data_IF_962542885137
#
_entry.id   IF_962542885137
#
_cell.length_a   1.000
_cell.length_b   1.000
_cell.length_c   1.000
_cell.angle_alpha   90.00
_cell.angle_beta   90.00
_cell.angle_gamma   90.00
#
_symmetry.space_group_name_H-M   'P 1'
#
loop_
_entity.id
_entity.type
_entity.pdbx_description
1 polymer ?
#
# COMPACT_ATOMS: atom_id res chain seq x y z
N UNK A 1 -20.94 -22.47 5.65
CA UNK A 1 -20.13 -21.11 4.77
C UNK A 1 -19.81 -20.11 5.80
N UNK A 2 -17.77 -20.76 6.45
CA UNK A 2 -17.78 -20.27 7.53
C UNK A 2 -16.85 -18.83 6.81
N UNK A 3 -17.41 -17.69 7.00
CA UNK A 3 -16.68 -16.68 6.18
C UNK A 3 -15.40 -16.11 7.16
N UNK A 4 -14.19 -15.81 6.43
CA UNK A 4 -12.78 -15.37 7.67
C UNK A 4 -13.70 -14.24 8.39
N UNK A 5 -13.60 -15.07 9.66
CA UNK A 5 -13.59 -14.11 10.55
C UNK A 5 -12.51 -13.12 10.91
N UNK A 6 -12.46 -11.70 10.90
CA UNK A 6 -11.62 -10.98 10.78
C UNK A 6 -11.20 -10.71 12.30
N UNK A 7 -9.60 -10.68 12.09
CA UNK A 7 -8.83 -10.32 13.60
C UNK A 7 -8.88 -8.92 13.93
N UNK A 8 -8.83 -8.98 14.95
CA UNK A 8 -8.32 -6.76 15.22
C UNK A 8 -7.78 -6.79 16.18
N UNK A 9 -6.84 -5.88 16.60
CA UNK A 9 -5.92 -5.71 17.83
C UNK A 9 -5.75 -4.22 17.85
N UNK A 10 -6.61 -4.22 19.45
CA UNK A 10 -6.68 -2.67 20.00
C UNK A 10 -5.24 -2.07 19.97
N UNK A 11 -5.00 -0.86 20.01
CA UNK A 11 -3.68 -0.11 20.17
C UNK A 11 -4.04 0.98 21.10
N UNK A 12 -5.09 1.18 21.68
CA UNK A 12 -5.50 2.05 22.65
C UNK A 12 -5.54 3.56 21.89
N UNK A 13 -5.64 4.87 22.63
CA UNK A 13 -5.39 6.23 22.33
C UNK A 13 -4.25 6.27 21.53
N UNK A 14 -4.42 6.60 20.12
CA UNK A 14 -2.93 6.96 19.13
C UNK A 14 -2.49 8.59 19.38
N UNK A 15 -1.49 9.03 19.29
CA UNK A 15 -1.66 10.79 19.10
C UNK A 15 -0.85 10.56 17.71
N UNK A 16 -1.16 11.56 16.77
CA UNK A 16 -1.28 11.56 15.18
C UNK A 16 0.21 12.83 15.75
N UNK A 17 1.12 12.78 14.15
CA UNK A 17 2.00 14.05 13.83
C UNK A 17 1.00 15.28 13.76
N UNK A 18 0.30 15.67 13.88
CA UNK A 18 -0.25 17.03 14.14
C UNK A 18 -1.23 17.51 15.59
N UNK A 19 -0.94 16.43 16.09
CA UNK A 19 -1.62 16.78 17.72
C UNK A 19 -2.35 16.23 18.00
N UNK A 20 -3.46 15.77 17.16
CA UNK A 20 -5.20 15.14 17.36
C UNK A 20 -4.43 13.66 18.28
N UNK A 21 -5.81 13.18 18.71
CA UNK A 21 -6.02 11.75 19.07
C UNK A 21 -6.67 11.04 18.72
N UNK A 22 -6.86 9.83 18.24
CA UNK A 22 -7.59 8.92 17.75
C UNK A 22 -8.04 7.74 18.85
N UNK A 23 -9.13 8.01 19.94
CA UNK A 23 -9.18 7.27 20.64
C UNK A 23 -9.60 5.91 20.51
N UNK A 24 -9.10 4.54 21.26
CA UNK A 24 -9.78 3.48 21.02
C UNK A 24 -9.05 3.12 19.95
N UNK A 25 -8.33 3.50 19.03
CA UNK A 25 -7.76 3.07 17.76
C UNK A 25 -7.70 1.01 17.61
N UNK A 26 -8.06 0.60 17.03
CA UNK A 26 -7.92 -1.05 16.13
C UNK A 26 -7.47 -0.77 14.95
N UNK A 27 -6.08 -1.96 14.66
CA UNK A 27 -6.25 -2.74 13.55
C UNK A 27 -6.65 -3.42 12.94
N UNK A 28 -7.63 -4.12 11.75
CA UNK A 28 -7.96 -5.26 11.82
C UNK A 28 -6.12 -6.19 10.77
N UNK A 29 -6.33 -7.27 11.15
CA UNK A 29 -5.18 -7.95 10.28
C UNK A 29 -4.93 -9.40 10.12
N UNK A 30 -4.27 -9.89 9.67
CA UNK A 30 -3.80 -11.39 8.72
C UNK A 30 -2.40 -11.85 9.57
N UNK A 31 -2.42 -12.97 10.12
CA UNK A 31 -1.25 -13.85 10.58
C UNK A 31 -1.23 -14.93 10.49
N UNK A 32 -0.25 -15.62 9.68
CA UNK A 32 0.03 -16.78 8.82
C UNK A 32 1.31 -17.28 8.97
N UNK A 33 1.80 -18.33 8.79
CA UNK A 33 2.50 -19.28 9.56
C UNK A 33 3.07 -19.44 11.12
N UNK A 34 3.65 -20.62 11.42
CA UNK A 34 4.44 -21.05 12.55
C UNK A 34 4.32 -19.67 13.62
N UNK A 35 3.75 -19.44 14.77
CA UNK A 35 4.10 -18.71 15.98
C UNK A 35 5.44 -18.60 16.46
N UNK A 36 6.36 -19.25 16.51
CA UNK A 36 7.85 -19.42 16.28
C UNK A 36 8.86 -18.72 15.34
N UNK A 37 8.08 -18.65 13.99
CA UNK A 37 8.94 -18.64 13.07
C UNK A 37 9.54 -17.16 12.98
N UNK A 38 10.50 -16.66 12.06
CA UNK A 38 10.82 -15.33 11.82
C UNK A 38 9.73 -14.37 11.24
N UNK A 39 9.65 -13.39 11.34
CA UNK A 39 8.82 -12.47 10.85
C UNK A 39 9.01 -11.53 10.03
N UNK A 40 7.83 -11.46 9.34
CA UNK A 40 7.36 -10.95 7.93
C UNK A 40 6.31 -9.79 8.38
N UNK A 41 7.08 -8.60 8.28
CA UNK A 41 5.86 -7.35 8.28
C UNK A 41 5.33 -6.95 6.86
N UNK A 42 4.11 -7.31 6.25
CA UNK A 42 3.59 -6.74 5.06
C UNK A 42 2.85 -5.25 5.04
N UNK A 43 3.48 -4.42 4.66
CA UNK A 43 2.53 -3.10 4.21
C UNK A 43 2.36 -3.28 2.75
N UNK A 44 0.75 -3.53 2.86
CA UNK A 44 -0.46 -3.13 1.69
C UNK A 44 0.04 -1.52 0.67
N UNK A 45 -0.45 -2.00 -0.27
CA UNK A 45 -1.18 -0.66 -1.13
C UNK A 45 -2.63 0.05 -1.07
N UNK A 46 -2.56 1.44 -1.75
CA UNK A 46 -3.72 2.12 -1.08
C UNK A 46 -4.72 1.41 -1.09
N UNK A 47 -5.31 0.25 -2.46
CA UNK A 47 -6.63 -0.19 -1.95
C UNK A 47 -6.40 -1.97 -1.77
N UNK A 48 -5.16 -2.35 -0.77
CA UNK A 48 -5.04 -3.73 0.12
C UNK A 48 -6.00 -3.79 0.55
N UNK A 49 -5.29 -4.46 1.43
CA UNK A 49 -5.72 -5.35 2.92
C UNK A 49 -5.06 -5.71 3.41
N UNK A 50 -5.93 -6.03 4.81
CA UNK A 50 -4.95 -7.17 5.40
C UNK A 50 -4.77 -8.81 4.78
N UNK A 51 -5.14 -9.24 3.66
CA UNK A 51 -5.24 -10.49 3.54
C UNK A 51 -4.58 -10.51 2.15
N UNK A 52 -3.33 -10.26 2.71
CA UNK A 52 -2.18 -10.65 1.85
C UNK A 52 -1.78 -11.83 1.07
N UNK A 53 -1.84 -13.31 2.16
CA UNK A 53 -1.82 -14.90 1.81
C UNK A 53 -3.37 -15.34 1.20
N UNK A 54 -4.21 -14.98 2.37
CA UNK A 54 -5.49 -15.25 2.46
C UNK A 54 -5.64 -17.14 2.62
N UNK A 55 -6.72 -17.79 1.70
CA UNK A 55 -6.75 -18.75 2.23
C UNK A 55 -6.97 -19.27 0.37
N UNK A 56 -6.94 -20.74 0.01
CA UNK A 56 -7.26 -21.48 -1.13
C UNK A 56 -8.22 -21.31 -1.91
N UNK A 57 -9.47 -20.88 -1.41
CA UNK A 57 -10.97 -20.07 -1.60
C UNK A 57 -10.87 -19.04 -2.26
N UNK A 58 -10.23 -18.13 -1.09
CA UNK A 58 -9.95 -16.75 -1.09
C UNK A 58 -8.64 -16.67 -1.39
N UNK A 59 -7.94 -16.42 -2.13
CA UNK A 59 -6.42 -16.18 -2.10
C UNK A 59 -5.98 -14.25 -1.66
N UNK A 60 -5.04 -14.34 -1.05
CA UNK A 60 -5.09 -13.18 -1.06
C UNK A 60 -4.26 -12.00 -2.10
N UNK A 61 -3.84 -10.97 -2.12
CA UNK A 61 -3.61 -9.94 -3.37
C UNK A 61 -2.14 -10.25 -3.66
N UNK A 62 -1.33 -11.15 -2.55
CA UNK A 62 0.05 -11.38 -2.63
C UNK A 62 0.20 -13.26 -3.11
N UNK A 63 -0.69 -13.52 -3.09
CA UNK A 63 -0.74 -14.96 -2.98
C UNK A 63 0.22 -15.69 -4.23
N UNK A 64 0.63 -14.77 -5.08
CA UNK A 64 1.81 -15.44 -5.81
C UNK A 64 3.03 -15.59 -5.71
N UNK A 65 3.38 -14.59 -4.48
CA UNK A 65 4.56 -14.00 -3.95
C UNK A 65 5.06 -14.89 -2.67
N UNK A 66 3.75 -15.03 -1.85
CA UNK A 66 3.07 -15.06 -0.36
C UNK A 66 2.40 -16.29 -0.29
N UNK A 67 3.12 -17.52 0.61
CA UNK A 67 2.05 -19.07 0.82
C UNK A 67 3.17 -20.14 0.56
N UNK A 68 2.09 -21.08 1.23
CA UNK A 68 3.33 -22.37 1.24
C UNK A 68 3.97 -22.59 0.30
N UNK A 69 5.07 -22.79 0.16
CA UNK A 69 6.13 -23.61 -0.64
C UNK A 69 6.34 -22.41 -1.99
N UNK A 70 5.69 -20.65 -1.33
CA UNK A 70 6.25 -19.73 -2.36
C UNK A 70 7.32 -18.83 -2.45
N UNK A 71 7.78 -18.15 -2.91
CA UNK A 71 8.85 -17.25 -2.53
C UNK A 71 9.09 -16.73 -0.89
N UNK A 72 8.20 -16.63 -0.70
CA UNK A 72 8.42 -16.08 1.00
C UNK A 72 7.00 -17.16 1.58
N UNK A 73 8.41 -18.78 1.84
CA UNK A 73 7.52 -19.12 2.62
C UNK A 73 6.81 -19.34 3.83
N UNK A 74 5.37 -19.84 3.83
CA UNK A 74 4.90 -19.20 5.19
C UNK A 74 4.93 -20.56 6.26
N UNK A 75 5.66 -21.67 5.19
CA UNK A 75 6.03 -23.23 6.30
C UNK A 75 6.97 -22.47 7.02
N UNK A 76 8.02 -21.28 6.91
CA UNK A 76 9.55 -20.86 7.35
C UNK A 76 9.18 -19.37 8.35
N UNK A 77 8.16 -18.73 7.35
CA UNK A 77 8.21 -17.50 8.23
C UNK A 77 7.08 -17.21 8.66
N UNK A 78 6.85 -16.61 9.46
CA UNK A 78 5.26 -15.70 9.91
C UNK A 78 4.96 -14.73 9.33
N UNK A 79 3.96 -14.51 8.62
CA UNK A 79 3.67 -12.80 7.68
C UNK A 79 2.59 -12.57 8.45
N UNK A 80 2.81 -10.97 8.73
CA UNK A 80 1.84 -10.24 9.68
C UNK A 80 1.35 -9.09 8.72
N UNK A 81 0.06 -8.85 8.39
CA UNK A 81 -0.42 -7.81 7.71
C UNK A 81 -1.27 -7.20 8.01
N UNK A 82 -1.52 -6.11 8.45
CA UNK A 82 -2.52 -4.90 9.29
C UNK A 82 -3.14 -4.41 8.06
N UNK A 83 -4.34 -4.22 8.06
CA UNK A 83 -5.04 -3.07 7.11
C UNK A 83 -5.03 -1.81 7.76
N UNK A 84 -4.36 -0.76 6.86
CA UNK A 84 -3.41 0.36 7.32
C UNK A 84 -4.59 1.44 7.75
N UNK A 85 -4.27 2.37 9.02
CA UNK A 85 -4.97 3.37 9.56
C UNK A 85 -5.87 3.75 8.61
N UNK A 86 -6.83 4.32 8.68
CA UNK A 86 -7.54 4.81 7.36
C UNK A 86 -7.99 4.51 6.26
N UNK A 87 -7.94 3.26 6.20
CA UNK A 87 -8.30 2.46 5.30
C UNK A 87 -9.57 1.30 5.95
N UNK A 88 -10.57 0.67 4.90
CA UNK A 88 -12.30 0.56 4.85
C UNK A 88 -11.93 -0.76 5.02
N UNK A 89 -11.54 -2.07 5.63
CA UNK A 89 -11.13 -3.21 5.91
C UNK A 89 -10.54 -3.55 7.48
N UNK A 90 -11.39 -2.98 7.93
CA UNK A 90 -11.88 -3.42 9.54
C UNK A 90 -10.94 -2.54 10.83
N UNK A 91 -9.88 -1.83 9.89
CA UNK A 91 -8.90 -1.03 10.58
C UNK A 91 -9.32 0.63 11.24
N UNK A 92 -9.24 0.92 12.26
CA UNK A 92 -10.11 2.76 12.60
C UNK A 92 -9.64 3.85 11.22
N UNK A 93 -10.79 4.16 10.93
CA UNK A 93 -10.99 5.12 9.92
C UNK A 93 -11.90 5.52 9.41
N UNK A 94 -12.72 6.44 8.69
CA UNK A 94 -13.13 7.08 8.19
C UNK A 94 -14.94 6.73 8.43
N UNK A 95 -15.12 5.53 8.63
CA UNK A 95 -16.18 4.45 8.71
C UNK A 95 -16.61 4.25 9.98
N UNK A 96 -15.55 4.61 10.98
CA UNK A 96 -15.42 4.10 12.24
C UNK A 96 -16.06 4.95 13.20
N UNK A 97 -16.75 4.63 14.17
CA UNK A 97 -17.63 5.06 15.33
C UNK A 97 -17.06 5.81 16.13
N UNK A 98 -17.35 6.97 16.02
CA UNK A 98 -16.29 8.20 16.82
C UNK A 98 -17.41 7.76 18.19
N UNK A 99 -16.08 7.28 19.43
CA UNK A 99 -16.61 7.54 20.67
C UNK A 99 -17.22 8.30 21.37
N UNK A 100 -17.63 9.50 21.01
CA UNK A 100 -17.75 10.93 21.49
C UNK A 100 -18.91 11.22 21.03
N UNK A 101 -19.31 10.85 19.69
CA UNK A 101 -20.25 11.40 18.90
C UNK A 101 -21.33 10.22 18.89
N UNK A 102 -20.64 8.87 18.85
CA UNK A 102 -21.39 7.93 18.78
C UNK A 102 -21.84 7.81 16.83
N UNK A 103 -21.36 8.21 16.18
CA UNK A 103 -21.57 8.55 14.73
C UNK A 103 -20.51 7.98 13.61
N UNK A 104 -20.38 7.59 12.47
CA UNK A 104 -19.04 7.67 11.97
C UNK A 104 -18.12 8.55 11.87
N UNK A 105 -16.76 8.92 11.98
CA UNK A 105 -15.82 9.49 11.85
C UNK A 105 -16.56 10.72 10.45
N UNK A 106 -16.49 10.27 9.43
CA UNK A 106 -16.80 10.91 8.02
C UNK A 106 -15.46 11.60 7.29
N UNK A 107 -15.95 12.45 7.59
CA UNK A 107 -14.59 13.69 7.14
C UNK A 107 -14.26 14.61 8.27
N UNK A 108 -14.56 14.41 9.53
CA UNK A 108 -14.10 14.37 10.88
C UNK A 108 -13.28 13.24 11.39
N UNK A 109 -12.93 12.74 10.49
CA UNK A 109 -11.83 11.87 10.67
C UNK A 109 -10.40 12.67 10.67
N UNK A 110 -9.36 12.03 11.79
CA UNK A 110 -8.29 13.43 11.83
C UNK A 110 -7.40 13.48 10.56
N UNK A 111 -6.77 14.02 10.25
CA UNK A 111 -5.41 13.81 8.95
C UNK A 111 -4.52 12.89 9.67
N UNK A 112 -4.55 11.82 8.68
CA UNK A 112 -3.32 11.09 8.73
C UNK A 112 -2.13 11.16 8.15
N UNK A 113 -0.95 10.84 8.21
CA UNK A 113 0.37 10.36 7.28
C UNK A 113 0.74 9.14 7.31
N UNK A 114 1.99 8.81 6.72
CA UNK A 114 2.13 7.56 6.58
C UNK A 114 3.11 7.14 7.80
N UNK A 115 3.72 8.10 8.73
CA UNK A 115 4.17 8.14 9.86
C UNK A 115 3.75 7.26 10.91
N UNK A 116 2.04 7.95 11.00
CA UNK A 116 0.62 7.63 12.04
C UNK A 116 0.43 6.22 11.80
N UNK A 117 0.50 5.72 10.07
CA UNK A 117 0.20 4.48 9.90
C UNK A 117 1.48 3.48 10.43
N UNK A 118 2.36 4.30 10.42
CA UNK A 118 3.54 3.04 11.19
C UNK A 118 3.56 3.03 12.60
N UNK A 119 3.26 3.96 13.13
CA UNK A 119 2.99 4.11 14.63
C UNK A 119 1.89 3.32 15.35
N UNK A 120 1.01 3.18 14.85
CA UNK A 120 -0.29 2.33 14.63
C UNK A 120 0.22 0.77 14.49
N UNK A 121 0.92 0.31 13.72
CA UNK A 121 1.02 -1.06 13.24
C UNK A 121 2.28 -1.22 14.44
N UNK A 122 3.09 -0.42 14.72
CA UNK A 122 4.06 -0.62 15.30
C UNK A 122 3.17 -0.97 17.00
N UNK A 123 2.62 0.06 17.60
CA UNK A 123 1.57 -0.37 18.30
C UNK A 123 0.71 -2.09 18.33
N UNK A 124 -0.04 -1.89 17.31
CA UNK A 124 -0.09 -3.47 16.90
C UNK A 124 0.65 -4.67 17.09
N UNK A 125 1.70 -4.39 16.78
CA UNK A 125 2.93 -5.80 16.89
C UNK A 125 2.83 -5.91 18.27
N UNK A 126 3.21 -4.47 19.61
CA UNK A 126 3.91 -4.60 20.88
C UNK A 126 2.56 -5.63 21.06
N UNK A 127 1.09 -5.15 20.94
CA UNK A 127 -0.53 -5.74 21.83
C UNK A 127 0.09 -7.35 21.03
N UNK A 128 0.44 -7.61 20.24
CA UNK A 128 0.68 -9.00 19.35
C UNK A 128 2.28 -9.60 20.24
N UNK A 129 2.31 -9.00 20.92
CA UNK A 129 3.92 -9.56 21.46
C UNK A 129 4.76 -9.66 20.20
N UNK A 130 5.24 -8.80 19.53
CA UNK A 130 5.81 -8.29 18.52
C UNK A 130 7.25 -7.88 18.80
N UNK A 131 7.86 -7.53 19.06
CA UNK A 131 8.76 -6.60 19.40
C UNK A 131 9.76 -6.54 18.23
N UNK A 132 10.26 -7.19 16.90
CA UNK A 132 11.34 -7.08 16.05
C UNK A 132 10.72 -8.15 14.91
N UNK A 133 11.12 -8.21 13.63
CA UNK A 133 10.78 -8.13 12.82
C UNK A 133 11.95 -8.45 12.16
N UNK A 134 11.91 -9.77 10.51
CA UNK A 134 12.88 -9.87 10.06
C UNK A 134 13.37 -9.14 9.26
N UNK A 135 12.08 -8.72 8.79
CA UNK A 135 11.37 -8.03 7.22
C UNK A 135 10.51 -7.02 7.81
N UNK A 136 10.63 -5.99 7.11
CA UNK A 136 8.94 -5.25 6.50
C UNK A 136 9.09 -4.81 4.95
N UNK A 137 8.18 -4.97 4.69
CA UNK A 137 8.27 -5.30 2.75
C UNK A 137 6.91 -4.76 2.91
N UNK A 138 6.81 -4.20 1.58
CA UNK A 138 5.73 -3.22 0.87
C UNK A 138 6.15 -2.63 -0.49
N UNK A 139 5.04 -2.12 -1.44
CA UNK A 139 4.86 -1.93 -2.82
C UNK A 139 4.05 -0.61 -2.70
N UNK A 140 4.36 0.68 -3.50
CA UNK A 140 4.06 1.72 -3.57
C UNK A 140 3.52 2.23 -1.87
N UNK A 141 2.20 2.57 -1.39
CA UNK A 141 2.02 3.05 -0.69
C UNK A 141 2.71 2.39 0.68
N UNK A 142 2.21 0.84 0.54
CA UNK A 142 2.99 -0.08 1.27
C UNK A 142 4.37 0.13 1.56
N UNK A 143 5.39 0.73 0.31
CA UNK A 143 6.72 0.92 -0.06
C UNK A 143 7.13 2.52 1.03
N UNK A 144 6.04 2.99 1.29
CA UNK A 144 6.57 4.57 1.60
C UNK A 144 6.14 3.87 3.39
N UNK A 145 5.26 3.35 3.82
CA UNK A 145 5.16 2.72 4.84
C UNK A 145 6.72 1.94 5.66
N UNK A 146 7.51 0.98 4.59
CA UNK A 146 8.74 0.42 4.21
C UNK A 146 9.92 1.30 4.40
N UNK A 147 9.45 2.80 4.36
CA UNK A 147 10.77 3.75 4.23
C UNK A 147 10.32 4.46 5.31
N UNK A 148 9.44 4.79 5.74
CA UNK A 148 9.19 5.45 7.68
C UNK A 148 9.41 3.91 8.40
N UNK A 149 9.26 2.84 8.40
CA UNK A 149 9.40 1.92 9.64
C UNK A 149 11.00 2.13 9.78
N UNK A 150 11.98 1.94 8.60
CA UNK A 150 13.13 1.59 8.89
C UNK A 150 13.76 2.78 9.42
N UNK A 151 12.75 4.33 9.13
CA UNK A 151 13.60 5.71 10.23
C UNK A 151 13.54 6.02 11.39
N UNK A 152 11.79 5.09 11.36
CA UNK A 152 11.22 5.29 13.05
C UNK A 152 11.69 4.30 13.78
N UNK A 153 11.52 3.24 13.51
CA UNK A 153 12.39 2.41 14.30
C UNK A 153 13.87 0.98 13.79
N UNK A 154 14.25 1.32 13.73
CA UNK A 154 15.90 1.57 12.81
C UNK A 154 16.22 -0.14 13.52
N UNK A 155 16.23 -0.44 14.98
CA UNK A 155 16.44 -1.50 15.11
C UNK A 155 15.55 -2.74 15.74
N UNK A 156 14.02 -2.55 14.59
CA UNK A 156 13.78 -3.52 14.85
C UNK A 156 13.10 -4.16 13.86
N UNK A 157 14.02 -4.51 13.08
CA UNK A 157 13.82 -5.67 12.14
C UNK A 157 15.63 -5.36 10.85
N UNK A 158 15.73 -6.08 10.24
CA UNK A 158 17.41 -6.68 9.36
C UNK A 158 16.49 -5.91 8.37
N UNK A 159 15.99 -6.13 7.90
CA UNK A 159 15.57 -5.81 6.08
C UNK A 159 14.52 -4.61 5.94
N UNK A 160 14.61 -4.00 4.91
CA UNK A 160 13.36 -3.54 4.14
C UNK A 160 13.56 -3.96 2.91
N UNK A 161 12.39 -4.19 2.64
CA UNK A 161 12.17 -4.97 0.57
C UNK A 161 11.32 -3.93 0.81
N UNK A 162 12.47 -2.91 -0.73
CA UNK A 162 11.30 -2.10 -1.01
C UNK A 162 10.79 -1.77 -2.54
N UNK A 163 9.43 -1.75 -2.96
CA UNK A 163 8.80 -2.27 -4.34
C UNK A 163 8.39 -1.05 -5.02
N UNK A 164 8.27 -0.33 -6.29
CA UNK A 164 7.85 0.57 -6.64
C UNK A 164 7.52 1.70 -5.75
N UNK A 165 8.38 2.49 -5.09
CA UNK A 165 8.17 3.36 -4.42
C UNK A 165 9.25 4.38 -3.93
N UNK A 166 9.14 5.59 -3.45
CA UNK A 166 10.34 6.61 -3.61
C UNK A 166 10.62 7.39 -2.51
N UNK A 167 11.56 7.97 -2.26
CA UNK A 167 11.60 8.68 -0.78
C UNK A 167 10.54 9.74 -0.05
N UNK A 168 9.97 10.56 -1.33
CA UNK A 168 9.04 11.31 -1.40
C UNK A 168 8.13 11.02 -2.42
N UNK A 169 6.73 11.45 -2.29
CA UNK A 169 5.75 11.08 -3.49
C UNK A 169 5.75 12.52 -4.49
N UNK A 170 6.21 12.09 -6.05
CA UNK A 170 6.67 13.13 -6.63
C UNK A 170 5.38 13.99 -6.90
N UNK A 171 5.55 15.36 -7.60
CA UNK A 171 4.60 16.23 -8.00
C UNK A 171 3.63 15.12 -9.04
N UNK A 172 4.31 15.16 -10.00
CA UNK A 172 3.72 13.97 -10.93
C UNK A 172 2.68 12.87 -10.32
N UNK A 173 3.12 12.48 -9.22
CA UNK A 173 2.25 11.63 -8.51
C UNK A 173 1.42 12.42 -8.07
N UNK A 174 1.43 13.41 -6.98
CA UNK A 174 0.61 14.22 -6.78
C UNK A 174 -0.71 14.83 -7.79
N UNK A 175 -0.05 15.24 -8.91
CA UNK A 175 -1.16 15.49 -9.82
C UNK A 175 -2.01 14.50 -10.09
N UNK A 176 -1.43 13.43 -10.69
CA UNK A 176 -2.95 12.60 -10.58
C UNK A 176 -3.51 11.99 -9.29
N UNK A 177 -2.98 11.98 -8.36
CA UNK A 177 -3.79 11.93 -7.18
C UNK A 177 -4.77 13.31 -6.82
N UNK A 178 -4.60 14.39 -7.78
CA UNK A 178 -5.22 16.17 -7.12
C UNK A 178 -6.27 15.52 -8.52
N UNK A 179 -6.32 14.68 -9.67
CA UNK A 179 -7.79 14.79 -9.93
C UNK A 179 -8.59 13.58 -9.63
N UNK A 180 -8.26 12.59 -9.21
CA UNK A 180 -8.75 11.66 -8.71
C UNK A 180 -9.67 12.89 -7.34
N UNK A 181 -8.65 13.16 -6.57
CA UNK A 181 -9.56 14.07 -5.23
C UNK A 181 -10.42 14.94 -5.74
N UNK A 182 -10.29 15.89 -6.43
CA UNK A 182 -11.41 16.91 -7.44
C UNK A 182 -12.52 16.07 -7.94
N UNK A 183 -12.71 15.03 -8.89
CA UNK A 183 -13.40 14.35 -9.27
C UNK A 183 -14.36 13.34 -8.07
N UNK A 184 -14.07 13.48 -6.61
CA UNK A 184 -14.96 12.52 -5.61
C UNK A 184 -14.92 14.24 -5.06
N UNK A 185 -14.70 14.92 -4.56
CA UNK A 185 -15.28 16.04 -3.90
C UNK A 185 -16.01 17.24 -4.46
N UNK A 186 -16.14 16.93 -5.86
CA UNK A 186 -17.01 17.61 -7.10
C UNK A 186 -18.14 16.83 -7.04
N UNK A 187 -18.15 15.49 -7.13
CA UNK A 187 -19.33 14.86 -7.27
C UNK A 187 -20.54 14.91 -5.97
N UNK A 188 -21.85 15.10 -6.88
CA UNK A 188 -22.95 15.73 -5.74
C UNK A 188 -23.46 14.36 -5.01
N UNK A 189 -22.91 12.91 -5.48
CA UNK A 189 -23.05 11.84 -5.01
C UNK A 189 -22.27 11.37 -3.98
N UNK A 190 -21.19 11.96 -3.26
CA UNK A 190 -20.22 12.12 -2.21
C UNK A 190 -20.88 12.76 -0.97
N UNK A 191 -21.55 14.12 -1.13
CA UNK A 191 -22.70 15.40 -0.32
C UNK A 191 -21.59 15.46 0.95
N UNK A 192 -20.22 15.80 0.82
CA UNK A 192 -19.25 16.11 1.68
C UNK A 192 -18.95 15.71 2.81
N UNK A 193 -18.85 13.92 2.17
CA UNK A 193 -18.72 12.93 2.94
C UNK A 193 -19.73 12.23 3.40
N UNK A 194 -20.54 12.66 3.11
CA UNK A 194 -22.74 11.55 4.02
C UNK A 194 -23.10 11.57 2.74
N UNK A 195 -21.80 10.67 1.82
CA UNK A 195 -22.87 9.13 0.97
C UNK A 195 -23.17 8.62 1.78
N UNK A 196 -24.31 7.16 1.58
CA UNK A 196 -24.81 5.98 1.89
C UNK A 196 -23.47 4.80 1.47
N UNK A 197 -23.43 4.70 0.45
CA UNK A 197 -23.08 3.99 -0.32
C UNK A 197 -21.89 4.50 -1.39
N UNK A 198 -20.80 3.69 -1.24
CA UNK A 198 -19.81 4.96 -2.52
C UNK A 198 -20.00 3.87 -3.66
N UNK A 199 -20.72 3.49 -4.12
CA UNK A 199 -21.67 3.39 -5.63
C UNK A 199 -22.20 4.62 -5.76
N UNK A 200 -22.55 5.69 -5.21
CA UNK A 200 -23.23 6.71 -5.48
C UNK A 200 -22.20 8.08 -5.33
N UNK A 201 -20.75 7.21 -5.60
CA UNK A 201 -19.98 8.57 -5.28
C UNK A 201 -19.35 8.26 -6.75
N UNK A 202 -19.45 8.47 -8.09
CA UNK A 202 -19.29 8.50 -8.96
C UNK A 202 -18.09 9.02 -9.56
N UNK A 203 -17.17 10.20 -8.53
CA UNK A 203 -15.84 10.58 -8.29
C UNK A 203 -15.16 9.26 -7.63
N UNK A 204 -15.29 8.44 -7.00
CA UNK A 204 -14.47 7.33 -7.04
C UNK A 204 -13.90 6.19 -8.06
N UNK A 205 -15.12 6.08 -9.14
CA UNK A 205 -15.02 5.52 -10.43
C UNK A 205 -13.79 6.59 -11.11
N UNK A 206 -14.13 7.32 -11.53
CA UNK A 206 -13.21 8.44 -12.47
C UNK A 206 -11.58 8.43 -11.18
N UNK A 207 -11.70 8.59 -10.15
CA UNK A 207 -10.20 8.59 -9.49
C UNK A 207 -10.02 6.78 -9.94
N UNK A 208 -10.41 5.79 -9.82
CA UNK A 208 -9.88 4.50 -9.92
C UNK A 208 -9.67 4.24 -11.17
N UNK A 209 -10.73 4.86 -12.10
CA UNK A 209 -9.81 5.08 -13.80
C UNK A 209 -8.72 5.75 -14.20
N UNK A 210 -7.81 6.97 -13.25
CA UNK A 210 -7.15 7.69 -13.44
C UNK A 210 -6.07 7.16 -12.77
N UNK A 211 -6.28 6.17 -11.82
CA UNK A 211 -5.23 5.04 -11.51
C UNK A 211 -5.26 3.68 -11.95
N UNK A 212 -6.10 3.60 -12.95
CA UNK A 212 -5.48 2.57 -13.73
C UNK A 212 -5.00 2.87 -14.74
N UNK A 213 -5.29 4.11 -15.73
CA UNK A 213 -3.71 4.54 -16.37
C UNK A 213 -2.39 4.75 -15.71
N UNK A 214 -2.41 5.48 -14.45
CA UNK A 214 -0.96 5.55 -13.93
C UNK A 214 -0.59 4.50 -13.45
N UNK A 215 -1.07 3.43 -13.04
CA UNK A 215 -0.72 2.40 -12.50
C UNK A 215 0.19 1.30 -13.84
N UNK A 216 -0.57 1.42 -15.08
CA UNK A 216 -0.36 0.52 -16.13
C UNK A 216 0.78 1.35 -17.18
N UNK A 217 1.54 0.14 -18.22
CA UNK A 217 2.02 0.76 -18.99
C UNK A 217 1.28 1.43 -20.18
N UNK A 218 1.86 1.91 -21.52
CA UNK A 218 1.25 2.30 -22.50
C UNK A 218 1.44 1.12 -23.18
N UNK A 219 2.16 0.40 -23.03
CA UNK A 219 2.94 -1.01 -24.25
C UNK A 219 1.66 -2.25 -23.46
N UNK A 220 1.70 -2.31 -22.14
CA UNK A 220 0.36 -3.32 -21.54
C UNK A 220 -1.15 -2.77 -22.15
N UNK A 221 -1.36 -1.56 -22.40
CA UNK A 221 -2.66 -0.96 -23.26
C UNK A 221 -2.92 -1.34 -24.67
N UNK A 222 -1.58 -1.09 -25.27
CA UNK A 222 -1.49 -1.33 -26.82
C UNK A 222 -1.64 -2.81 -27.06
N UNK A 223 -1.12 -3.88 -26.40
CA UNK A 223 -0.88 -5.47 -26.74
C UNK A 223 -2.65 -6.23 -26.09
N UNK A 224 -3.36 -5.48 -24.91
CA UNK A 224 -4.56 -5.94 -24.61
C UNK A 224 -5.17 -5.21 -25.76
N UNK A 225 -5.43 -4.04 -25.65
CA UNK A 225 -6.90 -3.67 -26.39
C UNK A 225 -6.52 -3.33 -27.95
N UNK A 226 -5.37 -2.96 -28.01
CA UNK A 226 -5.26 -2.68 -30.17
C UNK A 226 -6.36 -1.85 -30.59
N UNK A 227 -7.16 -1.52 -30.14
CA UNK A 227 -7.97 -0.12 -30.73
C UNK A 227 -9.16 -1.01 -31.22
N UNK A 228 -9.25 -2.35 -30.46
CA UNK A 228 -10.78 -3.15 -30.56
C UNK A 228 -11.57 -2.12 -30.05
N UNK A 229 -13.14 -2.34 -31.09
CA UNK A 229 -14.30 -1.80 -30.88
C UNK A 229 -15.48 -2.98 -30.34
N UNK A 230 -15.68 -2.24 -28.97
CA UNK A 230 -16.79 -3.18 -28.20
C UNK A 230 -18.09 -3.07 -28.86
N UNK A 231 -18.59 -2.27 -29.35
CA UNK A 231 -19.65 -1.87 -30.12
C UNK A 231 -19.80 -0.93 -31.66
N UNK A 232 -19.96 -1.44 -32.49
CA UNK A 232 -20.11 -0.66 -33.77
C UNK A 232 -21.60 0.08 -33.77
N UNK A 233 -21.19 0.89 -32.73
CA UNK A 233 -22.96 1.54 -32.92
C UNK A 233 -23.00 2.90 -34.60
N UNK A 234 -23.67 2.32 -35.81
CA UNK A 234 -24.05 3.43 -36.85
C UNK A 234 -24.28 4.28 -36.25
N UNK A 235 -24.46 5.01 -34.88
CA UNK A 235 -25.18 6.44 -34.46
C UNK A 235 -23.56 6.78 -33.66
N UNK A 236 -23.22 7.56 -34.67
CA UNK A 236 -22.45 9.08 -34.03
C UNK A 236 -20.82 8.42 -32.93
N UNK A 237 -20.85 7.62 -32.40
CA UNK A 237 -19.65 7.35 -31.80
C UNK A 237 -19.52 5.42 -31.15
N UNK A 238 -18.35 5.21 -31.86
CA UNK A 238 -17.79 3.71 -31.63
C UNK A 238 -17.57 3.38 -29.70
N UNK A 239 -17.96 2.76 -29.58
CA UNK A 239 -17.10 2.29 -27.78
C UNK A 239 -16.20 1.34 -28.30
N UNK A 240 -14.96 1.59 -27.76
CA UNK A 240 -13.73 0.68 -27.42
C UNK A 240 -13.95 -0.08 -26.05
N UNK A 241 -12.82 -1.41 -26.64
CA UNK A 241 -13.05 -2.04 -25.51
C UNK A 241 -12.50 -1.18 -24.30
N UNK A 242 -11.21 -0.76 -24.16
CA UNK A 242 -10.53 0.02 -23.51
C UNK A 242 -11.81 0.60 -22.95
N UNK A 243 -12.36 1.47 -23.29
CA UNK A 243 -13.47 2.36 -22.70
C UNK A 243 -14.23 1.71 -21.61
N UNK A 244 -14.38 0.46 -22.01
CA UNK A 244 -15.71 -0.65 -21.37
C UNK A 244 -15.05 -0.81 -20.22
N UNK A 245 -13.72 -1.59 -20.25
CA UNK A 245 -12.86 -2.36 -19.12
C UNK A 245 -12.62 -0.44 -17.79
N UNK A 246 -12.16 0.46 -18.84
CA UNK A 246 -11.71 1.52 -17.65
C UNK A 246 -13.36 1.68 -16.82
N UNK A 247 -14.50 1.82 -17.23
CA UNK A 247 -15.44 1.99 -16.95
C UNK A 247 -16.09 0.51 -15.56
N UNK A 248 -15.59 -0.53 -16.39
CA UNK A 248 -16.19 -1.69 -15.04
C UNK A 248 -14.84 -1.45 -13.73
N UNK A 249 -13.46 -0.69 -14.17
CA UNK A 249 -12.82 -1.22 -13.12
C UNK A 249 -12.96 0.08 -12.09
N UNK A 250 -13.46 1.46 -12.77
CA UNK A 250 -13.97 2.27 -11.64
C UNK A 250 -15.24 1.73 -11.23
N UNK A 251 -16.20 0.99 -11.77
CA UNK A 251 -17.50 0.51 -10.53
C UNK A 251 -16.85 -0.58 -9.61
N UNK A 252 -16.27 -1.67 -10.28
CA UNK A 252 -15.60 -2.28 -9.15
C UNK A 252 -15.04 -2.00 -8.10
N UNK A 253 -14.07 -1.05 -8.15
CA UNK A 253 -13.95 -0.20 -6.61
C UNK A 253 -14.88 0.51 -5.88
N UNK A 254 -15.70 0.86 -5.91
CA UNK A 254 -17.09 1.76 -5.54
C UNK A 254 -17.87 0.25 -5.25
N UNK A 255 -17.74 -0.53 -4.98
CA UNK A 255 -18.32 -2.34 -4.47
C UNK A 255 -17.53 -2.32 -3.60
N UNK A 256 -16.77 -2.43 -3.43
CA UNK A 256 -15.49 -2.69 -2.08
C UNK A 256 -14.67 -1.69 -1.35
N UNK A 257 -14.68 -0.33 -1.72
CA UNK A 257 -13.90 0.39 -0.89
C UNK A 257 -14.45 1.56 -0.73
N UNK A 258 -14.12 2.56 0.25
CA UNK A 258 -15.26 3.49 1.03
C UNK A 258 -14.44 4.76 0.43
N UNK A 259 -15.06 5.55 -0.39
CA UNK A 259 -14.47 6.96 -0.96
C UNK A 259 -13.64 7.72 0.05
N UNK A 260 -14.44 8.31 1.56
CA UNK A 260 -13.84 8.73 2.20
C UNK A 260 -12.37 8.76 2.63
N UNK A 261 -12.00 7.03 3.13
CA UNK A 261 -10.78 6.31 3.18
C UNK A 261 -10.06 6.64 2.05
N UNK A 262 -10.33 6.83 0.94
CA UNK A 262 -9.69 6.61 -0.54
C UNK A 262 -9.12 8.00 -0.30
N UNK A 263 -9.62 9.03 -0.20
CA UNK A 263 -9.54 10.36 -0.11
C UNK A 263 -8.74 10.34 0.86
N UNK A 264 -8.42 10.00 2.00
CA UNK A 264 -7.24 10.34 3.42
C UNK A 264 -6.31 9.27 2.89
N UNK A 265 -6.36 8.20 2.22
CA UNK A 265 -5.08 7.43 1.79
C UNK A 265 -4.55 8.13 0.75
N UNK A 266 -5.13 8.47 -0.18
CA UNK A 266 -4.28 9.85 -1.36
C UNK A 266 -3.77 11.15 -0.68
N UNK A 267 -4.74 11.79 0.43
CA UNK A 267 -3.74 12.26 1.03
C UNK A 267 -2.67 12.52 2.24
N UNK A 268 -2.56 10.79 2.36
CA UNK A 268 -1.20 11.02 3.49
C UNK A 268 -0.48 10.37 2.28
N UNK A 269 -0.91 10.12 0.98
CA UNK A 269 0.62 9.58 -0.14
C UNK A 269 1.04 11.33 -0.51
N UNK A 270 -0.04 12.17 -0.72
CA UNK A 270 0.62 13.31 -1.05
C UNK A 270 1.51 13.88 -0.27
N UNK A 271 1.37 14.09 1.36
CA UNK A 271 2.56 14.23 2.11
C UNK A 271 3.30 13.65 2.63
N UNK A 272 3.57 12.47 2.08
CA UNK A 272 4.81 11.43 2.01
C UNK A 272 6.41 11.84 1.84
N UNK A 273 7.17 12.33 2.47
CA UNK A 273 8.60 12.91 2.50
C UNK A 273 9.44 12.15 3.47
N UNK A 274 10.28 11.24 3.29
CA UNK A 274 11.21 11.05 4.58
C UNK A 274 12.09 11.82 5.03
N UNK A 275 12.44 13.28 3.68
CA UNK A 275 12.97 13.84 4.35
C UNK A 275 12.37 14.98 5.32
N UNK A 276 11.04 15.34 5.68
CA UNK A 276 10.49 16.19 6.06
C UNK A 276 10.96 16.44 7.97
N UNK A 277 11.19 17.50 7.82
CA UNK A 277 11.71 16.97 10.01
C UNK A 277 13.44 16.59 9.52
N UNK A 278 13.74 15.94 8.82
CA UNK A 278 15.46 15.15 9.01
C UNK A 278 16.11 15.47 8.10
N UNK A 279 16.13 16.51 7.32
CA UNK A 279 17.12 18.00 6.75
C UNK A 279 17.44 17.35 5.56
N UNK A 280 16.36 16.81 4.80
CA UNK A 280 16.05 16.26 3.52
C UNK A 280 15.93 14.75 3.12
N UNK A 281 15.81 14.32 2.09
CA UNK A 281 15.80 12.79 1.64
C UNK A 281 17.07 12.17 2.02
N UNK A 282 18.22 12.93 1.02
CA UNK A 282 19.13 12.16 1.08
C UNK A 282 19.95 12.20 2.56
N UNK A 283 19.40 13.25 3.56
CA UNK A 283 20.18 12.99 4.96
C UNK A 283 19.19 11.46 5.63
N UNK A 284 17.88 11.36 5.24
CA UNK A 284 17.04 10.48 6.11
C UNK A 284 17.76 9.27 5.41
N UNK A 285 18.08 9.15 4.19
CA UNK A 285 18.50 7.84 3.32
C UNK A 285 19.67 7.47 3.56
N UNK A 286 20.70 8.46 4.17
CA UNK A 286 22.00 8.07 4.78
C UNK A 286 21.97 7.64 6.47
N UNK A 287 20.39 7.50 7.23
CA UNK A 287 20.49 7.16 8.51
C UNK A 287 19.80 5.60 8.77
N UNK A 288 19.68 5.05 7.42
CA UNK A 288 18.87 3.73 7.59
C UNK A 288 20.19 2.36 8.15
N UNK A 289 19.44 1.42 9.39
CA UNK A 289 20.71 0.92 9.71
C UNK A 289 20.45 -0.38 9.18
N UNK A 290 18.79 -0.87 8.87
CA UNK A 290 18.30 -2.22 7.85
C UNK A 290 18.97 -2.15 6.64
N UNK A 291 18.97 -3.17 6.10
CA UNK A 291 19.84 -3.87 4.80
C UNK A 291 18.75 -3.10 4.07
N UNK A 292 18.79 -2.75 3.06
CA UNK A 292 17.60 -2.42 2.01
C UNK A 292 17.72 -3.08 0.61
N UNK A 293 16.81 -3.39 0.31
CA UNK A 293 16.80 -4.17 -1.40
C UNK A 293 15.38 -3.41 -1.75
N UNK A 294 15.70 -2.75 -3.03
CA UNK A 294 15.10 -1.95 -3.44
C UNK A 294 14.84 -2.44 -4.65
N UNK A 295 13.42 -2.23 -5.55
CA UNK A 295 13.27 -3.28 -7.03
C UNK A 295 11.97 -1.73 -7.40
N UNK A 296 13.03 -1.30 -8.60
CA UNK A 296 12.20 -0.55 -9.64
C UNK A 296 11.64 -1.13 -10.76
N UNK A 297 9.90 -1.21 -11.28
CA UNK A 297 10.16 -1.76 -12.60
C UNK A 297 9.67 -1.02 -13.31
N UNK A 298 10.11 -1.70 -14.57
CA UNK A 298 9.87 -0.89 -16.03
C UNK A 298 8.47 -0.36 -16.56
N UNK A 299 8.40 0.88 -16.90
CA UNK A 299 7.55 1.93 -17.47
C UNK A 299 6.17 1.91 -16.38
N UNK A 300 7.15 2.09 -14.75
CA UNK A 300 6.50 2.94 -13.72
C UNK A 300 6.19 3.97 -14.09
N UNK A 301 5.17 5.10 -14.06
CA UNK A 301 5.03 6.71 -14.59
C UNK A 301 5.54 7.06 -13.07
N UNK A 302 4.95 6.57 -11.88
CA UNK A 302 4.68 7.01 -10.43
C UNK A 302 5.74 7.35 -9.82
N UNK A 303 6.67 5.91 -9.55
CA UNK A 303 8.08 5.57 -8.78
C UNK A 303 9.00 4.94 -10.11
N UNK A 304 9.49 6.13 -10.58
CA UNK A 304 10.31 6.18 -11.78
C UNK A 304 11.48 5.00 -11.17
N UNK A 305 11.96 4.22 -11.88
CA UNK A 305 12.70 3.31 -11.59
C UNK A 305 14.35 3.86 -11.23
N UNK A 306 14.57 5.25 -11.80
CA UNK A 306 15.92 5.86 -11.67
C UNK A 306 15.64 6.65 -10.50
N UNK A 307 14.46 7.04 -9.93
CA UNK A 307 14.64 7.82 -8.59
C UNK A 307 14.81 6.52 -7.66
N UNK A 308 14.18 5.34 -7.88
CA UNK A 308 14.35 4.29 -7.08
C UNK A 308 15.85 3.93 -6.74
N UNK A 309 16.36 3.81 -7.91
CA UNK A 309 17.77 3.67 -7.89
C UNK A 309 18.75 4.78 -7.03
N UNK A 310 18.29 5.56 -7.42
CA UNK A 310 19.02 7.12 -7.11
C UNK A 310 19.10 7.71 -5.54
N UNK A 311 17.88 6.93 -4.79
CA UNK A 311 17.34 6.67 -3.46
C UNK A 311 18.60 5.59 -2.78
N UNK A 312 18.38 4.45 -3.56
CA UNK A 312 19.12 3.28 -2.93
C UNK A 312 20.66 3.53 -2.99
N UNK A 313 21.13 4.41 -3.72
CA UNK A 313 22.25 4.53 -4.02
C UNK A 313 23.38 5.30 -2.71
N UNK A 314 21.85 6.34 -2.40
CA UNK A 314 22.37 7.02 -0.40
C UNK A 314 21.78 6.36 0.97
N UNK A 315 21.68 5.07 0.68
CA UNK A 315 21.49 4.22 1.81
C UNK A 315 22.83 3.46 2.22
N UNK A 316 23.43 3.23 3.30
CA UNK A 316 24.55 2.83 3.53
C UNK A 316 25.07 1.58 3.33
N UNK A 317 23.31 0.54 3.32
CA UNK A 317 24.00 -1.04 2.87
C UNK A 317 22.46 -1.46 2.19
N UNK A 318 22.81 -1.03 1.00
CA UNK A 318 21.29 -1.24 0.06
C UNK A 318 21.94 -2.56 -1.59
N UNK A 319 20.61 -2.84 -1.77
CA UNK A 319 20.61 -3.33 -3.27
C UNK A 319 19.66 -3.00 -4.26
N UNK A 320 19.81 -2.80 -5.33
CA UNK A 320 18.59 -2.12 -6.58
C UNK A 320 18.37 -3.29 -7.25
N UNK A 321 17.50 -3.32 -7.83
CA UNK A 321 16.88 -4.55 -8.44
C UNK A 321 16.26 -3.58 -9.81
N UNK A 322 16.59 -3.31 -10.54
CA UNK A 322 15.80 -3.47 -11.38
C UNK A 322 14.77 -4.41 -12.80
N UNK A 323 13.46 -4.33 -12.62
CA UNK A 323 12.54 -5.48 -13.29
C UNK A 323 12.14 -5.25 -14.67
N UNK A 324 12.49 -5.88 -15.75
CA UNK A 324 11.98 -5.49 -17.01
C UNK A 324 10.15 -5.80 -16.67
N UNK A 325 9.76 -5.28 -16.98
CA UNK A 325 7.86 -5.58 -17.16
C UNK A 325 7.31 -4.92 -18.11
N UNK A 326 5.88 -5.38 -18.67
CA UNK A 326 4.85 -4.60 -19.18
C UNK A 326 4.27 -3.66 -18.72
N UNK A 327 4.07 -4.27 -17.62
CA UNK A 327 2.85 -3.89 -16.59
C UNK A 327 2.69 -2.38 -15.66
N UNK A 328 4.58 -1.97 -15.65
CA UNK A 328 4.50 -0.69 -14.96
C UNK A 328 4.58 -0.64 -13.80
N UNK A 329 3.86 0.12 -13.18
CA UNK A 329 3.42 0.56 -11.58
C UNK A 329 3.15 -1.45 -10.91
N UNK A 330 1.96 -1.90 -11.39
CA UNK A 330 1.63 -2.74 -10.89
C UNK A 330 2.59 -4.67 -11.48
N UNK A 331 3.81 -4.08 -12.06
CA UNK A 331 4.51 -4.97 -11.87
C UNK A 331 5.20 -6.01 -10.95
N UNK A 332 4.83 -5.31 -9.87
CA UNK A 332 4.98 -5.77 -8.17
C UNK A 332 3.80 -7.01 -7.79
N UNK A 333 2.86 -6.64 -8.19
CA UNK A 333 2.14 -7.20 -8.41
C UNK A 333 1.82 -8.75 -8.91
N UNK A 334 2.42 -8.67 -10.14
CA UNK A 334 2.29 -9.72 -11.30
C UNK A 334 4.01 -10.33 -11.59
N UNK A 335 3.98 -11.12 -12.53
CA UNK A 335 5.13 -11.81 -12.90
C UNK A 335 6.20 -12.35 -11.84
N UNK A 336 5.45 -13.00 -10.30
CA UNK A 336 6.46 -12.93 -9.35
C UNK A 336 8.06 -13.96 -9.93
N UNK A 337 7.58 -14.84 -10.74
CA UNK A 337 8.99 -15.69 -11.59
C UNK A 337 9.95 -15.08 -11.99
N UNK A 338 9.95 -13.67 -12.41
CA UNK A 338 10.54 -12.70 -13.19
C UNK A 338 11.73 -12.18 -11.55
N UNK A 339 11.29 -11.98 -10.90
CA UNK A 339 11.75 -11.23 -9.58
C UNK A 339 11.74 -11.70 -8.22
N UNK A 340 11.01 -12.94 -8.09
CA UNK A 340 10.93 -13.16 -6.54
C UNK A 340 11.49 -14.09 -6.10
N UNK A 341 13.11 -14.95 -6.80
CA UNK A 341 13.81 -15.45 -6.29
C UNK A 341 14.55 -14.16 -5.66
N UNK A 342 14.93 -13.54 -6.05
CA UNK A 342 15.77 -12.21 -5.49
C UNK A 342 15.05 -12.15 -3.97
N UNK A 343 13.77 -11.79 -3.63
CA UNK A 343 13.20 -11.65 -2.17
C UNK A 343 13.87 -12.72 -1.34
N UNK A 344 13.46 -14.00 -2.30
CA UNK A 344 13.75 -15.45 -1.27
C UNK A 344 15.02 -15.57 -0.88
N UNK A 345 16.29 -15.42 -2.01
CA UNK A 345 17.78 -15.04 -1.51
C UNK A 345 17.70 -14.24 -0.65
N UNK A 346 17.39 -12.99 -0.28
CA UNK A 346 17.77 -11.74 0.42
C UNK A 346 17.11 -12.22 1.66
N UNK A 347 15.59 -12.91 1.95
CA UNK A 347 15.35 -13.51 3.19
C UNK A 347 16.17 -14.17 3.90
N UNK A 348 16.71 -15.03 3.02
CA UNK A 348 17.69 -16.13 3.46
C UNK A 348 18.95 -16.36 4.39
N UNK A 349 19.42 -15.06 3.51
CA UNK A 349 20.48 -14.28 4.52
C UNK A 349 20.85 -14.17 6.06
N UNK A 350 21.79 -14.63 6.01
CA UNK A 350 21.84 -14.43 8.16
C UNK A 350 22.07 -13.08 8.32
N UNK A 351 21.05 -12.55 9.24
CA UNK A 351 21.52 -11.12 9.88
C UNK A 351 22.76 -11.29 9.96
N UNK A 352 23.61 -10.41 9.60
CA UNK A 352 24.92 -9.82 10.10
C UNK A 352 24.67 -9.26 11.65
N UNK A 353 24.43 -10.26 12.43
CA UNK A 353 24.16 -9.64 14.16
C UNK A 353 26.11 -8.49 13.96
N UNK A 354 25.87 -7.26 13.85
CA UNK A 354 26.86 -6.58 13.99
C UNK A 354 26.50 -5.92 15.77
N UNK A 355 27.38 -6.89 16.20
CA UNK A 355 27.36 -6.62 17.77
C UNK A 355 28.08 -5.41 17.85
N UNK A 356 27.47 -3.98 17.99
CA UNK A 356 28.18 -2.69 18.55
C UNK A 356 28.94 -3.00 19.74
N UNK A 357 29.32 -3.38 20.31
CA UNK A 357 30.79 -2.96 21.22
C UNK A 357 30.60 -1.73 22.09
#
# INVERSE_FOLDING_TARGET
>A
MGGRRMEKVEIGTLLLENGETIPHAELAYERRGPMDAPIILVCHALTGSQYTVGTSEEPGWWDGLIGPGKYIDTNQYQVITFNVLGSCYGSTGPQSINPETSRPYRMDFPFITIRDMVHAQKRALLALGVNRVKAVIGGSLGGMQVLEWGLLYPNDMDQLLLFASTPYYSDYGIAFNEIGITAIENDPGWKNGYYQSSEDVKGLEIARMVGMVSYRSAPLFESRFNRKIAEDNHNKFSSYEVSSYMRYQGKKLTERFDANSYLYLLRAMNSHDIGKGRGGWKKAASQYKAKLIAFGFQHDLIFRPEDIEAFAREVPDSEYHFVPTKFGHDGFLVEFENWGHIVREALQEESKIRVWG
#
